data_IF_869338441772
#
_entry.id   IF_869338441772
#
_cell.length_a   1.000
_cell.length_b   1.000
_cell.length_c   1.000
_cell.angle_alpha   90.00
_cell.angle_beta   90.00
_cell.angle_gamma   90.00
#
_symmetry.space_group_name_H-M   'P 1'
#
loop_
_entity.id
_entity.type
_entity.pdbx_description
1 polymer ?
#
# COMPACT_ATOMS: atom_id res chain seq x y z
N UNK A 1 7.07 -27.68 -38.43
CA UNK A 1 5.90 -28.71 -38.50
C UNK A 1 5.60 -30.11 -37.67
N UNK A 2 6.16 -29.85 -36.44
CA UNK A 2 5.67 -30.91 -35.34
C UNK A 2 6.38 -30.21 -34.03
N UNK A 3 5.26 -30.11 -33.26
CA UNK A 3 5.08 -29.93 -31.52
C UNK A 3 6.11 -29.68 -31.03
N UNK A 4 6.12 -28.46 -30.84
CA UNK A 4 6.64 -27.80 -29.28
C UNK A 4 5.54 -27.87 -28.41
N UNK A 5 6.07 -29.19 -27.14
CA UNK A 5 5.49 -29.87 -26.14
C UNK A 5 5.72 -28.60 -25.27
N UNK A 6 4.73 -27.76 -25.35
CA UNK A 6 4.31 -26.45 -23.82
C UNK A 6 4.08 -27.69 -22.53
N UNK A 7 5.69 -27.85 -22.39
CA UNK A 7 5.70 -28.42 -20.85
C UNK A 7 6.17 -26.75 -19.57
N UNK A 8 5.21 -26.75 -18.90
CA UNK A 8 5.03 -25.47 -17.93
C UNK A 8 4.76 -26.54 -16.91
N UNK A 9 6.54 -26.45 -15.93
CA UNK A 9 6.28 -27.14 -15.25
C UNK A 9 5.48 -26.39 -13.85
N UNK A 10 4.58 -27.34 -12.77
CA UNK A 10 4.21 -26.59 -11.45
C UNK A 10 4.97 -26.73 -10.76
N UNK A 11 5.54 -26.43 -10.00
CA UNK A 11 6.07 -26.55 -8.55
C UNK A 11 5.11 -26.51 -7.77
N UNK A 12 4.58 -27.75 -7.40
CA UNK A 12 4.08 -27.92 -6.13
C UNK A 12 5.21 -28.60 -5.08
N UNK A 13 5.72 -28.18 -4.15
CA UNK A 13 6.56 -28.66 -3.13
C UNK A 13 5.56 -28.81 -1.76
N UNK A 14 5.81 -29.37 -0.75
CA UNK A 14 5.26 -29.92 0.18
C UNK A 14 4.94 -28.69 1.47
N UNK A 15 4.10 -29.17 2.51
CA UNK A 15 2.80 -27.96 2.73
C UNK A 15 3.47 -26.44 3.65
N UNK A 16 4.66 -26.16 3.43
CA UNK A 16 5.12 -24.94 3.71
C UNK A 16 5.39 -24.06 3.46
N UNK A 17 5.14 -23.74 1.85
CA UNK A 17 5.09 -22.26 0.82
C UNK A 17 4.22 -23.01 -0.20
N UNK A 18 2.98 -21.61 0.14
CA UNK A 18 2.15 -21.65 -0.79
C UNK A 18 2.25 -20.08 -1.07
N UNK A 19 2.90 -19.95 -2.14
CA UNK A 19 2.95 -18.73 -2.85
C UNK A 19 2.70 -18.43 -4.38
N UNK A 20 1.71 -18.11 -4.70
CA UNK A 20 1.34 -16.83 -5.88
C UNK A 20 1.33 -17.39 -7.34
N UNK A 21 0.05 -17.59 -8.25
CA UNK A 21 0.14 -17.44 -9.12
C UNK A 21 -1.44 -16.66 -9.17
N UNK A 22 -1.98 -16.30 -8.58
CA UNK A 22 -3.70 -15.08 -7.96
C UNK A 22 -3.56 -13.98 -8.99
N UNK A 23 -2.76 -13.64 -10.23
CA UNK A 23 -2.79 -12.33 -10.45
C UNK A 23 -2.24 -11.60 -11.95
N UNK A 24 -2.25 -13.15 -12.52
CA UNK A 24 -1.26 -12.99 -14.31
C UNK A 24 -2.55 -13.20 -14.85
N UNK A 25 -3.05 -12.52 -16.00
CA UNK A 25 -3.84 -12.05 -17.27
C UNK A 25 -4.18 -10.83 -17.41
N UNK A 26 -3.58 -9.75 -18.17
CA UNK A 26 -4.42 -8.82 -18.41
C UNK A 26 -5.50 -8.79 -19.30
N UNK A 27 -6.66 -8.54 -19.07
CA UNK A 27 -7.96 -8.60 -19.86
C UNK A 27 -7.97 -9.38 -21.46
N UNK A 28 -8.47 -10.89 -21.07
CA UNK A 28 -9.73 -11.67 -22.10
C UNK A 28 -11.03 -11.37 -21.62
N UNK A 29 -11.50 -10.57 -23.09
CA UNK A 29 -12.66 -10.37 -22.95
C UNK A 29 -14.21 -11.76 -22.76
N UNK A 30 -13.28 -12.32 -22.46
CA UNK A 30 -14.12 -13.99 -21.77
C UNK A 30 -13.88 -14.87 -20.19
N UNK A 31 -14.74 -14.46 -19.70
CA UNK A 31 -14.40 -14.99 -18.77
C UNK A 31 -14.41 -16.74 -18.51
N UNK A 32 -14.62 -17.43 -19.68
CA UNK A 32 -13.80 -18.53 -20.07
C UNK A 32 -13.24 -19.29 -20.74
N UNK A 33 -12.27 -18.09 -20.62
CA UNK A 33 -11.10 -18.51 -20.99
C UNK A 33 -9.79 -18.87 -19.45
N UNK A 34 -10.27 -18.30 -18.76
CA UNK A 34 -9.76 -18.45 -17.59
C UNK A 34 -9.33 -19.30 -17.11
N UNK A 35 -10.58 -20.83 -17.15
CA UNK A 35 -10.26 -21.79 -16.68
C UNK A 35 -9.33 -23.17 -17.47
N UNK A 36 -8.03 -22.11 -18.29
CA UNK A 36 -7.84 -22.89 -19.40
C UNK A 36 -6.08 -22.67 -19.32
N UNK A 37 -5.55 -21.74 -17.65
CA UNK A 37 -4.21 -21.22 -17.10
C UNK A 37 -3.72 -23.29 -16.80
N UNK A 38 -2.20 -23.30 -17.08
CA UNK A 38 -1.77 -24.75 -16.86
C UNK A 38 -2.24 -25.56 -15.22
N UNK A 39 -2.33 -24.68 -14.43
CA UNK A 39 -2.29 -24.79 -12.88
C UNK A 39 -3.94 -25.14 -12.75
N UNK A 40 -4.64 -24.87 -13.28
CA UNK A 40 -6.58 -24.79 -13.61
C UNK A 40 -7.03 -25.50 -14.68
N UNK A 41 -6.23 -26.37 -14.85
CA UNK A 41 -6.63 -26.51 -16.48
C UNK A 41 -7.27 -28.27 -16.39
N UNK A 42 -8.22 -28.40 -16.43
CA UNK A 42 -9.42 -29.32 -16.18
C UNK A 42 -9.29 -30.13 -17.09
N UNK A 43 -8.04 -31.25 -17.73
CA UNK A 43 -8.12 -32.30 -18.04
C UNK A 43 -7.64 -33.60 -17.81
N UNK A 44 -7.39 -33.27 -16.68
CA UNK A 44 -7.32 -34.69 -15.92
C UNK A 44 -7.55 -34.98 -14.42
N UNK A 45 -9.01 -35.81 -14.26
CA UNK A 45 -9.64 -35.98 -13.05
C UNK A 45 -9.24 -36.65 -11.93
N UNK A 46 -9.03 -36.15 -10.68
CA UNK A 46 -9.64 -36.81 -9.95
C UNK A 46 -8.91 -35.84 -8.66
N UNK A 47 -10.09 -35.82 -7.56
CA UNK A 47 -9.69 -35.33 -6.15
C UNK A 47 -9.68 -33.57 -6.08
N UNK A 48 -10.54 -33.02 -5.92
CA UNK A 48 -10.98 -31.71 -5.13
C UNK A 48 -10.26 -30.47 -6.02
N UNK A 49 -10.59 -30.02 -6.92
CA UNK A 49 -10.34 -28.87 -7.66
C UNK A 49 -10.42 -27.10 -6.99
N UNK A 50 -9.28 -26.97 -6.28
CA UNK A 50 -9.19 -25.60 -5.81
C UNK A 50 -9.47 -24.46 -6.87
N UNK A 51 -10.30 -23.93 -6.93
CA UNK A 51 -10.09 -22.48 -7.72
C UNK A 51 -9.27 -21.41 -6.82
N UNK A 52 -8.97 -20.47 -7.88
CA UNK A 52 -7.67 -19.37 -8.08
C UNK A 52 -8.45 -18.53 -6.43
N UNK A 53 -9.94 -18.12 -6.55
CA UNK A 53 -10.07 -17.70 -4.71
C UNK A 53 -9.93 -18.48 -3.84
N UNK A 54 -10.13 -19.69 -3.60
CA UNK A 54 -10.04 -21.09 -3.41
C UNK A 54 -8.26 -20.62 -2.58
N UNK A 55 -7.43 -20.90 -3.15
CA UNK A 55 -5.86 -20.55 -3.14
C UNK A 55 -5.67 -19.54 -2.20
N UNK A 56 -6.52 -18.37 -2.86
CA UNK A 56 -6.17 -16.78 -2.61
C UNK A 56 -6.68 -17.05 -1.09
N UNK A 57 -7.86 -17.43 -0.84
CA UNK A 57 -8.19 -17.13 0.71
C UNK A 57 -7.47 -18.20 1.81
N UNK A 58 -7.25 -19.36 0.96
CA UNK A 58 -6.23 -20.41 1.90
C UNK A 58 -4.64 -19.57 2.21
N UNK A 59 -4.10 -18.65 1.35
CA UNK A 59 -2.81 -18.31 1.37
C UNK A 59 -3.24 -16.91 2.39
N UNK A 60 -4.44 -16.40 2.42
CA UNK A 60 -4.42 -15.40 3.29
C UNK A 60 -5.07 -15.94 4.74
N UNK A 61 -5.72 -16.79 4.30
CA UNK A 61 -5.77 -17.59 6.22
C UNK A 61 -4.60 -17.92 6.42
N UNK A 62 -3.27 -18.41 6.00
CA UNK A 62 -2.29 -18.92 6.64
C UNK A 62 -1.57 -17.51 6.34
N UNK A 63 -1.43 -16.82 5.90
CA UNK A 63 -0.25 -15.50 6.42
C UNK A 63 -0.80 -14.80 7.53
N UNK A 64 -2.25 -14.81 7.93
CA UNK A 64 -3.07 -14.48 9.15
C UNK A 64 -2.76 -15.27 10.05
N UNK A 65 -2.76 -16.30 10.03
CA UNK A 65 -2.44 -17.56 11.38
C UNK A 65 -1.09 -17.60 11.48
N UNK A 66 0.02 -16.93 10.48
CA UNK A 66 1.53 -17.06 10.65
C UNK A 66 1.61 -15.59 11.29
N UNK A 67 0.96 -14.45 10.86
CA UNK A 67 1.24 -13.05 11.51
C UNK A 67 0.33 -11.99 12.65
N UNK A 68 -1.28 -12.52 12.37
CA UNK A 68 -1.63 -12.57 13.13
C UNK A 68 -1.35 -12.81 15.02
N UNK A 69 -0.83 -13.97 15.33
CA UNK A 69 -0.36 -14.01 16.64
C UNK A 69 0.70 -13.06 16.77
N UNK A 70 1.66 -12.48 16.14
CA UNK A 70 2.39 -11.46 16.47
C UNK A 70 2.21 -10.10 17.28
N UNK A 71 0.18 -9.79 16.77
CA UNK A 71 -0.63 -8.69 17.33
C UNK A 71 -0.91 -8.56 19.15
N UNK A 72 -0.69 -10.19 19.14
CA UNK A 72 -0.75 -10.50 20.59
C UNK A 72 0.15 -10.26 21.26
N UNK A 73 1.69 -10.44 20.55
CA UNK A 73 2.77 -9.99 21.34
C UNK A 73 3.24 -9.06 21.23
N UNK A 74 4.06 -8.28 22.29
CA UNK A 74 4.65 -6.95 22.14
C UNK A 74 5.73 -7.00 21.45
N UNK A 75 6.11 -7.29 20.26
CA UNK A 75 6.99 -6.72 19.35
C UNK A 75 7.71 -5.73 19.33
N UNK A 76 8.62 -5.18 20.76
CA UNK A 76 8.75 -3.87 20.79
C UNK A 76 10.49 -3.47 19.94
N UNK A 77 11.37 -4.73 19.39
CA UNK A 77 11.98 -4.43 18.96
C UNK A 77 12.11 -4.47 17.63
N UNK A 78 11.26 -3.65 16.74
CA UNK A 78 10.67 -3.50 15.01
C UNK A 78 11.92 -2.63 14.95
N UNK A 79 13.24 -2.35 15.08
CA UNK A 79 14.33 -1.67 14.19
C UNK A 79 14.78 -2.09 13.52
N UNK A 80 15.49 -3.50 13.71
CA UNK A 80 16.01 -4.15 12.79
C UNK A 80 15.09 -5.21 11.71
N UNK A 81 14.24 -4.91 12.29
CA UNK A 81 12.73 -5.62 10.73
C UNK A 81 12.84 -4.28 10.01
N UNK A 82 12.77 -3.24 10.76
CA UNK A 82 12.50 -1.77 9.69
C UNK A 82 13.46 -1.98 8.88
N UNK A 83 14.76 -1.68 9.77
CA UNK A 83 15.79 -1.58 8.72
C UNK A 83 16.29 -2.72 7.59
N UNK A 84 16.13 -4.04 8.08
CA UNK A 84 15.83 -4.98 6.97
C UNK A 84 15.18 -4.67 5.68
N UNK A 85 14.26 -4.85 6.17
CA UNK A 85 13.09 -4.22 5.21
C UNK A 85 13.11 -2.71 4.12
N UNK A 86 13.65 -1.68 4.74
CA UNK A 86 14.42 -0.93 4.15
C UNK A 86 15.28 -1.22 3.23
N UNK A 87 16.34 -1.80 3.68
CA UNK A 87 17.14 -2.16 2.41
C UNK A 87 16.74 -3.05 1.72
N UNK A 88 15.70 -3.80 1.47
CA UNK A 88 14.87 -5.04 0.42
C UNK A 88 14.28 -4.05 -0.81
N UNK A 89 13.67 -3.03 0.22
CA UNK A 89 12.93 -1.87 -0.81
C UNK A 89 13.81 -1.13 -1.42
N UNK A 90 14.94 -0.43 -0.90
CA UNK A 90 15.82 0.06 -1.95
C UNK A 90 16.79 -1.04 -3.06
N UNK A 91 16.80 -2.18 -2.77
CA UNK A 91 17.30 -3.80 -3.63
C UNK A 91 16.48 -3.48 -4.27
N UNK A 92 15.18 -4.20 -4.04
CA UNK A 92 13.51 -3.62 -5.21
C UNK A 92 13.67 -2.94 -6.12
N UNK A 93 13.77 -1.86 -5.37
CA UNK A 93 13.24 -0.44 -6.78
C UNK A 93 14.33 -0.18 -7.31
N UNK A 94 15.32 -0.53 -7.04
CA UNK A 94 16.68 -0.56 -8.39
C UNK A 94 17.01 -1.37 -8.87
N UNK A 95 16.46 -2.42 -8.53
CA UNK A 95 16.59 -3.46 -9.33
C UNK A 95 15.33 -3.24 -10.75
N UNK A 96 14.40 -2.95 -9.99
CA UNK A 96 12.90 -2.68 -10.97
C UNK A 96 13.34 -1.45 -12.50
N UNK A 97 13.67 -0.53 -11.60
CA UNK A 97 14.19 0.94 -12.52
C UNK A 97 14.78 0.30 -13.23
N UNK A 98 16.48 -0.54 -12.86
CA UNK A 98 17.33 -0.55 -13.68
C UNK A 98 16.54 -1.77 -14.67
N UNK A 99 15.91 -2.37 -14.90
CA UNK A 99 14.98 -3.54 -15.36
C UNK A 99 14.56 -2.56 -16.51
N UNK A 100 13.51 -2.12 -16.16
CA UNK A 100 12.19 -1.13 -17.13
C UNK A 100 13.56 0.14 -17.92
N UNK A 101 14.43 0.35 -17.54
CA UNK A 101 15.30 0.96 -18.88
C UNK A 101 15.78 0.41 -19.47
N UNK A 102 16.37 -0.98 -19.01
CA UNK A 102 16.78 -1.48 -19.59
C UNK A 102 15.95 -2.35 -21.40
N UNK A 103 14.81 -2.64 -20.55
CA UNK A 103 13.79 -3.06 -21.41
C UNK A 103 13.60 -1.70 -22.95
N UNK A 104 13.24 -0.61 -22.08
CA UNK A 104 13.56 0.58 -22.71
C UNK A 104 14.60 0.86 -23.96
N UNK A 105 15.20 0.73 -23.38
CA UNK A 105 17.12 1.08 -24.43
C UNK A 105 16.67 -0.43 -25.49
N UNK A 106 16.86 -1.58 -25.34
CA UNK A 106 16.47 -2.52 -25.91
C UNK A 106 15.79 -2.56 -26.35
N UNK A 107 14.04 -2.61 -26.41
CA UNK A 107 12.90 -3.19 -26.82
C UNK A 107 12.55 -1.64 -27.75
N UNK A 108 12.59 -0.86 -26.96
CA UNK A 108 11.95 0.41 -27.51
C UNK A 108 10.93 0.82 -26.26
N UNK A 109 10.21 1.68 -26.56
CA UNK A 109 8.92 1.85 -26.11
C UNK A 109 7.78 0.99 -26.57
N UNK A 110 7.19 -0.03 -25.66
CA UNK A 110 6.37 -0.78 -25.81
C UNK A 110 4.75 0.01 -25.64
N UNK A 111 5.20 0.58 -24.00
CA UNK A 111 3.68 1.09 -23.54
C UNK A 111 3.46 2.70 -24.48
N UNK A 112 2.62 3.10 -24.77
CA UNK A 112 1.89 3.96 -25.61
C UNK A 112 0.98 4.91 -24.61
N UNK A 113 1.23 5.47 -23.66
CA UNK A 113 0.12 5.69 -22.87
C UNK A 113 -0.26 7.39 -23.37
N UNK A 114 -1.68 7.64 -23.48
CA UNK A 114 -2.10 9.21 -24.04
C UNK A 114 -1.96 10.09 -23.67
N UNK A 115 -1.31 11.53 -24.16
CA UNK A 115 -1.09 12.31 -23.57
C UNK A 115 -1.73 12.95 -22.40
N UNK A 116 -2.84 13.32 -22.67
CA UNK A 116 -4.08 13.62 -21.69
C UNK A 116 -4.79 12.59 -21.50
N UNK A 117 -5.59 12.24 -20.64
CA UNK A 117 -6.23 11.46 -19.62
C UNK A 117 -7.11 11.67 -18.64
N UNK A 118 -8.12 12.36 -18.81
CA UNK A 118 -9.03 12.84 -17.61
C UNK A 118 -9.48 11.79 -16.56
N UNK A 119 -10.02 10.90 -16.77
CA UNK A 119 -10.35 9.78 -16.67
C UNK A 119 -10.02 8.71 -15.31
N UNK A 120 -8.60 8.88 -15.76
CA UNK A 120 -7.48 8.31 -14.33
C UNK A 120 -7.00 9.09 -13.14
N UNK A 121 -7.72 10.73 -13.51
CA UNK A 121 -7.15 11.47 -12.42
C UNK A 121 -8.04 11.16 -11.10
N UNK A 122 -8.92 11.28 -10.81
CA UNK A 122 -9.83 10.74 -9.37
C UNK A 122 -8.50 9.87 -9.19
N UNK A 123 -8.57 8.54 -9.32
CA UNK A 123 -7.65 7.12 -9.33
C UNK A 123 -5.72 7.59 -8.82
N UNK A 124 -5.78 8.75 -9.61
CA UNK A 124 -4.34 9.25 -9.67
C UNK A 124 -4.43 9.84 -8.53
N UNK A 125 -5.13 10.87 -7.95
CA UNK A 125 -5.38 11.95 -6.83
C UNK A 125 -5.55 10.66 -5.84
N UNK A 126 -5.91 9.66 -5.40
CA UNK A 126 -5.86 8.69 -4.15
C UNK A 126 -4.84 7.74 -4.16
N UNK A 127 -4.14 8.00 -5.36
CA UNK A 127 -3.16 6.85 -5.45
C UNK A 127 -1.28 7.89 -4.81
N UNK A 128 -1.71 8.91 -5.30
CA UNK A 128 -1.09 10.37 -4.85
C UNK A 128 -0.88 10.37 -3.01
N UNK A 129 -2.01 10.85 -2.82
CA UNK A 129 -2.33 10.76 -1.40
C UNK A 129 -2.06 9.81 -0.41
N UNK A 130 -2.36 8.55 -0.78
CA UNK A 130 -1.75 7.36 -0.24
C UNK A 130 -0.28 7.31 -0.07
N UNK A 131 0.60 7.52 -1.26
CA UNK A 131 1.37 7.23 -1.58
C UNK A 131 2.32 8.13 -0.55
N UNK A 132 2.01 9.58 -0.42
CA UNK A 132 2.49 10.45 0.67
C UNK A 132 1.70 10.29 1.78
N UNK A 133 1.35 9.59 2.30
CA UNK A 133 0.85 9.05 3.84
C UNK A 133 1.62 8.51 4.58
N UNK A 134 2.47 9.80 5.32
CA UNK A 134 2.94 9.48 6.35
C UNK A 134 2.84 10.09 8.16
N UNK A 135 1.68 11.15 7.76
CA UNK A 135 1.01 11.86 9.17
C UNK A 135 0.65 11.39 10.25
N UNK A 136 0.43 10.34 10.34
CA UNK A 136 -0.08 9.33 11.70
C UNK A 136 0.94 9.13 12.14
N UNK A 137 2.51 9.14 11.54
CA UNK A 137 3.34 8.64 12.31
C UNK A 137 4.30 9.51 12.12
N UNK A 138 4.50 10.41 11.64
CA UNK A 138 5.41 11.97 11.43
C UNK A 138 5.49 12.55 13.14
N UNK A 139 4.33 12.83 14.13
CA UNK A 139 4.69 13.73 15.53
C UNK A 139 5.40 12.18 16.23
N UNK A 140 5.49 11.12 15.76
CA UNK A 140 6.07 10.25 17.38
C UNK A 140 7.49 10.01 16.59
N UNK A 141 7.73 10.69 15.36
CA UNK A 141 9.40 10.17 14.41
C UNK A 141 9.71 11.49 15.15
N UNK A 142 9.34 12.52 14.91
CA UNK A 142 9.74 13.97 15.17
C UNK A 142 10.06 14.75 16.60
N UNK A 143 8.92 14.19 17.55
CA UNK A 143 8.79 14.41 18.77
C UNK A 143 10.38 14.00 19.49
N UNK A 144 11.22 12.74 19.44
CA UNK A 144 11.96 12.48 19.87
C UNK A 144 13.62 13.16 19.62
N UNK A 145 13.59 13.88 18.41
CA UNK A 145 14.65 14.70 17.39
C UNK A 145 15.28 15.60 18.22
N UNK A 146 16.64 16.33 18.89
CA UNK A 146 17.22 16.81 19.40
C UNK A 146 17.62 17.86 18.01
N UNK A 147 17.12 19.14 18.43
CA UNK A 147 17.52 20.33 17.58
C UNK A 147 16.64 20.68 16.36
N UNK A 148 15.19 21.50 16.35
CA UNK A 148 14.42 21.07 15.37
C UNK A 148 14.59 22.45 14.60
N UNK A 149 15.82 22.61 14.56
CA UNK A 149 16.01 24.18 13.75
C UNK A 149 15.94 23.98 11.72
N UNK A 150 16.07 22.60 11.41
CA UNK A 150 16.29 21.84 10.19
C UNK A 150 15.12 21.10 10.16
N UNK A 151 14.55 20.40 10.49
CA UNK A 151 13.58 19.45 10.64
C UNK A 151 12.80 20.00 9.07
N UNK A 152 12.09 20.92 9.07
CA UNK A 152 11.09 21.69 8.10
C UNK A 152 12.00 21.30 6.44
N UNK A 153 13.11 21.54 6.53
CA UNK A 153 14.42 21.14 5.53
C UNK A 153 14.52 19.81 5.23
N UNK A 154 14.72 19.18 6.48
CA UNK A 154 14.64 17.49 6.25
C UNK A 154 13.85 16.71 5.65
N UNK A 155 12.51 17.23 5.78
CA UNK A 155 11.19 16.31 5.83
C UNK A 155 11.12 17.03 3.86
N UNK A 156 11.24 18.13 3.73
CA UNK A 156 10.71 18.74 1.82
C UNK A 156 11.87 18.06 1.26
N UNK A 157 13.17 17.32 1.89
CA UNK A 157 14.12 16.74 0.96
C UNK A 157 13.38 15.38 0.68
N UNK A 158 13.14 14.73 2.16
CA UNK A 158 12.63 13.47 2.04
C UNK A 158 11.48 13.27 0.94
N UNK A 159 10.37 13.82 1.08
CA UNK A 159 9.49 13.96 -0.08
C UNK A 159 9.87 14.04 -0.99
N UNK A 160 11.23 15.26 -1.64
CA UNK A 160 11.37 15.73 -2.95
C UNK A 160 11.90 13.92 -3.63
N UNK A 161 12.47 13.59 -2.47
CA UNK A 161 13.41 12.39 -3.00
C UNK A 161 12.36 11.26 -3.30
N UNK A 162 11.44 11.03 -2.34
CA UNK A 162 10.14 10.07 -2.65
C UNK A 162 9.73 10.81 -4.30
N UNK A 163 9.29 12.21 -4.20
CA UNK A 163 8.37 12.06 -5.46
C UNK A 163 8.95 11.79 -6.79
N UNK A 164 10.81 12.13 -6.66
CA UNK A 164 11.40 11.73 -7.55
C UNK A 164 11.91 10.50 -8.08
N UNK A 165 11.47 9.00 -6.78
CA UNK A 165 11.48 8.13 -7.11
C UNK A 165 10.12 7.57 -7.57
N UNK A 166 9.09 7.67 -7.37
CA UNK A 166 8.14 7.39 -7.34
C UNK A 166 7.81 7.98 -9.09
N UNK A 167 8.02 9.18 -9.60
CA UNK A 167 7.99 9.48 -10.66
C UNK A 167 9.10 8.82 -11.94
N UNK A 168 10.12 8.56 -11.35
CA UNK A 168 11.44 7.83 -11.87
C UNK A 168 10.39 6.11 -12.43
N UNK A 169 9.80 5.96 -11.24
CA UNK A 169 8.96 4.07 -11.40
C UNK A 169 7.97 4.16 -12.28
N UNK A 170 7.11 5.16 -12.06
CA UNK A 170 5.79 5.18 -13.13
C UNK A 170 6.20 6.16 -14.36
N UNK A 171 7.21 6.29 -14.89
CA UNK A 171 7.56 6.80 -16.28
C UNK A 171 8.14 5.36 -16.51
N UNK A 172 8.67 5.15 -16.00
CA UNK A 172 9.54 3.98 -16.82
C UNK A 172 8.89 3.13 -17.08
N UNK A 173 8.32 2.65 -16.00
CA UNK A 173 7.09 1.21 -16.10
C UNK A 173 5.95 1.60 -17.37
N UNK A 174 5.64 3.01 -17.68
CA UNK A 174 4.42 3.62 -18.49
C UNK A 174 4.94 3.00 -19.90
N UNK A 175 6.02 3.41 -20.17
CA UNK A 175 6.79 3.66 -21.61
C UNK A 175 7.52 1.62 -21.56
N UNK A 176 7.77 1.29 -20.59
CA UNK A 176 8.59 -0.38 -20.85
C UNK A 176 7.61 -0.98 -21.12
N UNK A 177 6.16 -1.01 -20.67
CA UNK A 177 5.60 -2.41 -20.69
C UNK A 177 4.19 -1.95 -21.21
N UNK A 178 3.82 -2.83 -22.43
CA UNK A 178 2.51 -2.71 -23.10
C UNK A 178 1.23 -2.79 -22.73
N UNK A 179 1.23 -3.34 -21.38
CA UNK A 179 0.11 -3.49 -20.85
C UNK A 179 0.72 -3.39 -18.61
N UNK A 180 0.23 -3.01 -18.12
CA UNK A 180 0.76 -2.66 -16.79
C UNK A 180 -0.30 -3.91 -15.86
N UNK A 181 0.41 -4.51 -14.94
CA UNK A 181 -0.44 -5.25 -13.99
C UNK A 181 -0.71 -4.18 -12.48
N UNK A 182 -1.74 -4.67 -11.76
CA UNK A 182 -1.86 -3.88 -10.35
C UNK A 182 -0.46 -3.19 -9.81
N UNK A 183 -0.08 -4.50 -9.69
CA UNK A 183 1.42 -4.28 -8.50
C UNK A 183 2.30 -4.21 -9.21
N UNK A 184 3.17 -3.30 -9.53
CA UNK A 184 4.39 -2.91 -10.68
C UNK A 184 5.24 -4.22 -10.37
N UNK A 185 5.33 -5.08 -9.08
CA UNK A 185 6.79 -6.25 -9.22
C UNK A 185 6.35 -7.56 -9.98
N UNK A 186 4.98 -7.22 -10.26
CA UNK A 186 4.19 -8.55 -11.34
C UNK A 186 4.37 -8.16 -12.67
N UNK A 187 4.88 -7.25 -13.32
CA UNK A 187 5.39 -6.99 -14.65
C UNK A 187 6.86 -7.49 -14.70
N UNK A 188 7.32 -8.03 -13.58
CA UNK A 188 8.63 -8.97 -13.86
C UNK A 188 8.47 -10.29 -13.21
N UNK A 189 7.76 -10.94 -13.66
CA UNK A 189 7.15 -12.45 -13.32
C UNK A 189 8.68 -12.77 -14.35
N UNK A 190 8.86 -14.33 -13.64
CA UNK A 190 10.11 -15.04 -13.88
C UNK A 190 9.55 -15.53 -15.46
N UNK A 191 10.68 -15.73 -16.36
CA UNK A 191 9.81 -15.84 -17.83
C UNK A 191 11.42 -17.11 -18.11
N UNK A 192 11.12 -18.33 -18.08
CA UNK A 192 12.03 -19.29 -18.44
C UNK A 192 13.47 -18.68 -18.97
N UNK A 193 14.09 -18.32 -18.15
CA UNK A 193 15.44 -17.73 -18.82
C UNK A 193 16.37 -18.53 -18.84
N UNK A 194 17.45 -18.71 -19.68
CA UNK A 194 18.85 -19.73 -19.35
C UNK A 194 19.78 -18.88 -18.41
N UNK A 195 19.39 -17.78 -17.95
CA UNK A 195 20.15 -17.25 -16.71
C UNK A 195 19.79 -16.87 -15.70
N UNK A 196 20.64 -18.04 -14.80
CA UNK A 196 20.17 -18.50 -13.61
C UNK A 196 20.09 -17.20 -12.32
N UNK A 197 20.90 -16.08 -12.54
CA UNK A 197 21.01 -14.84 -11.63
C UNK A 197 19.80 -14.18 -12.45
N UNK A 198 19.18 -14.12 -13.25
CA UNK A 198 18.22 -12.99 -13.79
C UNK A 198 16.97 -14.03 -13.16
N UNK A 199 16.82 -15.32 -13.34
CA UNK A 199 15.80 -16.12 -12.53
C UNK A 199 15.62 -15.92 -10.80
N UNK A 200 17.01 -15.70 -10.43
CA UNK A 200 16.64 -15.34 -8.73
C UNK A 200 16.72 -14.15 -8.51
N UNK A 201 17.09 -13.54 -9.55
CA UNK A 201 15.92 -11.69 -9.69
C UNK A 201 14.68 -11.40 -9.68
N UNK A 202 14.09 -12.38 -10.72
CA UNK A 202 12.76 -11.93 -10.62
C UNK A 202 12.10 -13.09 -9.62
N UNK A 203 12.80 -14.00 -8.97
CA UNK A 203 12.14 -14.38 -8.27
C UNK A 203 11.72 -14.14 -6.70
N UNK A 204 13.35 -13.21 -6.52
CA UNK A 204 13.09 -11.95 -5.75
C UNK A 204 12.30 -10.97 -5.93
N UNK A 205 12.23 -10.61 -6.48
CA UNK A 205 10.71 -9.43 -7.26
C UNK A 205 8.96 -9.98 -7.07
N UNK A 206 9.29 -10.84 -7.00
CA UNK A 206 8.21 -11.65 -6.95
C UNK A 206 7.45 -11.95 -5.04
N UNK A 207 9.09 -12.24 -4.42
CA UNK A 207 8.50 -12.40 -3.44
C UNK A 207 8.32 -11.46 -1.92
N UNK A 208 9.43 -10.55 -2.47
CA UNK A 208 9.42 -8.79 -1.97
C UNK A 208 8.22 -8.05 -1.57
N UNK A 209 7.19 -8.21 -2.04
CA UNK A 209 5.52 -7.65 -1.48
C UNK A 209 5.72 -8.83 0.10
N UNK A 210 5.19 -9.91 -0.68
CA UNK A 210 5.35 -10.87 1.19
C UNK A 210 6.14 -10.47 1.96
N UNK A 211 7.43 -10.47 1.88
CA UNK A 211 8.78 -10.03 3.13
C UNK A 211 8.04 -8.76 3.48
N UNK A 212 7.82 -7.47 2.37
CA UNK A 212 7.34 -6.72 3.35
C UNK A 212 6.40 -6.03 3.88
N UNK A 213 5.29 -7.14 3.49
CA UNK A 213 3.79 -7.02 4.32
C UNK A 213 3.52 -7.94 5.60
N UNK A 214 4.34 -9.06 5.41
CA UNK A 214 4.88 -9.85 6.50
C UNK A 214 5.42 -9.30 7.57
N UNK A 215 6.81 -8.58 7.29
CA UNK A 215 7.34 -7.28 8.05
C UNK A 215 6.13 -6.44 8.66
N UNK A 216 5.76 -5.24 8.31
CA UNK A 216 4.81 -4.63 7.76
C UNK A 216 3.70 -4.71 8.89
N UNK A 217 2.48 -5.89 8.69
CA UNK A 217 1.25 -6.36 9.28
C UNK A 217 1.92 -6.18 10.77
N UNK A 218 2.22 -6.70 11.40
CA UNK A 218 2.35 -7.01 13.16
C UNK A 218 2.49 -5.57 13.53
N UNK A 219 3.64 -4.79 13.02
CA UNK A 219 3.88 -3.41 13.07
C UNK A 219 2.74 -2.74 13.45
N UNK A 220 2.28 -2.71 12.00
CA UNK A 220 1.29 -2.11 11.73
C UNK A 220 -0.43 -2.16 12.65
N UNK A 221 -0.26 -3.16 12.71
CA UNK A 221 -1.85 -3.84 13.82
C UNK A 221 -1.24 -3.59 15.23
N UNK A 222 0.15 -4.16 15.39
CA UNK A 222 0.42 -3.76 17.11
C UNK A 222 0.26 -1.94 17.43
N UNK A 223 0.70 -1.29 16.41
CA UNK A 223 0.24 0.07 16.21
C UNK A 223 -0.88 0.55 17.08
N UNK A 224 -2.10 0.06 15.85
CA UNK A 224 -3.65 0.73 15.38
C UNK A 224 -4.16 -0.06 16.97
N UNK A 225 -4.01 -1.32 17.76
CA UNK A 225 -4.03 -2.02 19.00
C UNK A 225 -4.17 -1.32 20.17
N UNK A 226 -2.68 -0.80 19.90
CA UNK A 226 -2.06 0.09 21.40
C UNK A 226 -3.03 1.65 21.17
N UNK A 227 -3.54 2.12 19.80
CA UNK A 227 -4.15 3.36 19.30
C UNK A 227 -5.35 3.05 19.92
N UNK A 228 -6.06 2.14 19.43
CA UNK A 228 -7.66 1.39 19.92
C UNK A 228 -7.59 1.81 21.63
N UNK A 229 -6.46 0.85 22.34
CA UNK A 229 -6.65 0.81 23.76
C UNK A 229 -6.83 2.15 24.06
N UNK A 230 -5.95 3.50 23.95
CA UNK A 230 -5.56 4.60 24.28
C UNK A 230 -6.86 5.11 24.10
N UNK A 231 -7.30 5.07 22.95
CA UNK A 231 -8.50 5.76 22.69
C UNK A 231 -9.99 5.20 23.48
N UNK A 232 -10.09 3.87 23.85
CA UNK A 232 -11.43 3.28 24.31
C UNK A 232 -11.06 2.93 26.32
N UNK A 233 -9.63 2.89 26.42
CA UNK A 233 -9.47 2.58 28.14
C UNK A 233 -8.82 3.82 28.49
N UNK A 234 -9.01 4.47 29.69
CA UNK A 234 -8.38 5.07 30.71
C UNK A 234 -7.06 4.46 31.18
N UNK A 235 -6.23 4.88 30.51
CA UNK A 235 -4.48 4.43 30.41
C UNK A 235 -4.32 4.41 31.59
N UNK A 236 -4.80 5.30 33.08
CA UNK A 236 -4.33 5.27 33.92
C UNK A 236 -4.70 4.19 34.87
N UNK A 237 -5.84 3.74 34.17
CA UNK A 237 -6.54 2.51 34.34
C UNK A 237 -6.46 1.07 33.97
N UNK A 238 -5.34 1.08 32.94
CA UNK A 238 -5.15 -0.61 32.34
C UNK A 238 -5.50 -1.37 32.82
N UNK A 239 -4.44 -1.42 34.20
CA UNK A 239 -4.28 -2.80 34.98
C UNK A 239 -5.66 -3.24 36.07
N UNK A 240 -6.87 -2.11 35.82
CA UNK A 240 -8.25 -2.16 36.21
C UNK A 240 -9.35 -3.38 35.43
N UNK A 241 -8.69 -3.29 34.37
CA UNK A 241 -9.87 -4.02 32.96
C UNK A 241 -9.66 -5.16 33.19
N UNK A 242 -10.58 -6.11 33.11
CA UNK A 242 -10.43 -7.43 33.16
C UNK A 242 -9.63 -8.09 31.77
N UNK A 243 -8.80 -8.92 31.73
CA UNK A 243 -7.90 -9.44 31.26
C UNK A 243 -8.45 -10.08 29.90
N UNK A 244 -9.26 -10.11 30.06
CA UNK A 244 -9.84 -10.53 28.36
C UNK A 244 -9.84 -9.58 27.56
N UNK A 245 -10.88 -8.41 28.01
CA UNK A 245 -10.82 -7.07 27.46
C UNK A 245 -9.36 -6.34 26.67
N UNK A 246 -8.08 -6.49 27.39
CA UNK A 246 -6.86 -5.95 27.82
C UNK A 246 -6.60 -6.54 26.30
N UNK A 247 -6.60 -8.08 26.50
CA UNK A 247 -5.21 -8.52 25.84
C UNK A 247 -6.19 -9.65 24.58
N UNK A 248 -6.92 -9.96 24.77
CA UNK A 248 -7.85 -10.73 23.54
C UNK A 248 -8.83 -9.78 22.33
N UNK A 249 -9.65 -8.58 23.18
CA UNK A 249 -10.54 -7.64 22.63
C UNK A 249 -9.81 -6.79 21.21
N UNK A 250 -8.93 -6.38 22.10
CA UNK A 250 -8.16 -5.18 20.87
C UNK A 250 -7.13 -6.01 19.76
N UNK A 251 -6.73 -6.84 20.11
CA UNK A 251 -5.98 -7.65 19.17
C UNK A 251 -6.73 -8.11 18.17
N UNK A 252 -8.08 -8.66 18.63
CA UNK A 252 -8.83 -9.27 17.46
C UNK A 252 -9.89 -8.39 16.78
N UNK A 253 -10.46 -7.37 17.56
CA UNK A 253 -10.81 -6.20 16.59
C UNK A 253 -9.59 -5.10 15.78
N UNK A 254 -8.44 -5.67 15.90
CA UNK A 254 -7.05 -5.02 14.96
C UNK A 254 -6.74 -6.05 13.46
N UNK A 255 -7.52 -7.51 14.29
CA UNK A 255 -6.70 -8.42 13.24
C UNK A 255 -7.87 -8.62 12.18
N UNK A 256 -9.53 -8.86 12.80
CA UNK A 256 -10.53 -9.72 12.27
C UNK A 256 -10.74 -8.75 11.26
N UNK A 257 -11.14 -7.64 11.20
CA UNK A 257 -12.04 -6.50 10.51
C UNK A 257 -11.34 -6.28 9.31
N UNK A 258 -9.70 -6.34 8.79
CA UNK A 258 -8.74 -6.21 7.61
C UNK A 258 -9.14 -8.08 7.24
N UNK A 259 -8.74 -8.90 7.58
CA UNK A 259 -9.17 -10.13 7.27
C UNK A 259 -10.60 -10.57 6.49
N UNK A 260 -11.52 -10.11 6.96
CA UNK A 260 -13.02 -10.40 6.75
C UNK A 260 -12.72 -9.30 5.52
N UNK A 261 -12.47 -7.97 5.50
CA UNK A 261 -12.55 -7.04 4.49
C UNK A 261 -11.48 -7.66 2.83
N UNK A 262 -10.69 -8.26 3.18
CA UNK A 262 -9.80 -8.94 1.98
C UNK A 262 -10.53 -10.06 2.02
N UNK A 263 -10.82 -10.69 2.72
CA UNK A 263 -11.59 -12.18 1.93
C UNK A 263 -12.59 -12.01 1.43
N UNK A 264 -13.04 -11.01 1.39
CA UNK A 264 -14.46 -10.81 0.19
C UNK A 264 -14.09 -10.13 -0.86
N UNK A 265 -13.38 -8.72 -0.21
CA UNK A 265 -12.88 -7.50 -1.00
C UNK A 265 -11.76 -7.82 -2.05
N UNK A 266 -11.58 -8.27 -3.13
CA UNK A 266 -10.29 -9.36 -4.43
C UNK A 266 -9.74 -7.32 -4.85
N UNK A 267 -10.38 -6.38 -5.08
CA UNK A 267 -9.37 -5.61 -5.32
C UNK A 267 -8.75 -4.34 -5.04
N UNK A 268 -7.41 -4.30 -4.61
CA UNK A 268 -6.66 -3.61 -4.31
C UNK A 268 -6.84 -2.28 -5.23
N UNK A 269 -7.17 -2.10 -6.44
CA UNK A 269 -7.29 -0.70 -6.66
C UNK A 269 -8.27 -0.02 -5.92
N UNK A 270 -9.30 -0.29 -6.01
CA UNK A 270 -10.42 -0.44 -5.17
C UNK A 270 -10.43 0.36 -3.85
N UNK A 271 -9.32 -0.55 -2.71
CA UNK A 271 -9.01 -0.25 -2.00
C UNK A 271 -8.44 0.82 -1.22
N UNK A 272 -7.32 1.13 -2.00
CA UNK A 272 -6.34 1.84 -2.22
C UNK A 272 -6.95 3.32 -2.97
N UNK A 273 -7.94 3.44 -3.80
CA UNK A 273 -8.30 4.25 -4.03
C UNK A 273 -9.35 4.94 -2.50
N UNK A 274 -10.23 4.51 -1.92
CA UNK A 274 -11.14 4.42 -1.68
C UNK A 274 -10.47 4.71 0.33
N UNK A 275 -8.83 4.31 0.15
CA UNK A 275 -8.39 4.41 1.93
C UNK A 275 -7.61 5.77 1.68
N UNK A 276 -7.33 6.35 0.35
CA UNK A 276 -6.19 7.35 0.28
C UNK A 276 -7.29 8.46 -0.29
N UNK A 277 -8.48 8.54 -0.80
CA UNK A 277 -8.82 9.58 -1.09
C UNK A 277 -9.83 9.83 0.06
N UNK A 278 -10.51 9.07 1.05
CA UNK A 278 -11.13 9.14 2.13
C UNK A 278 -10.60 9.74 3.27
N UNK A 279 -9.93 8.48 3.96
CA UNK A 279 -8.94 8.42 5.08
C UNK A 279 -7.71 9.43 5.13
N UNK A 280 -7.28 9.07 3.73
CA UNK A 280 -5.74 10.03 3.43
C UNK A 280 -6.15 11.53 3.83
N UNK A 281 -7.26 11.73 2.73
CA UNK A 281 -7.66 13.21 2.82
C UNK A 281 -7.80 13.60 4.47
N UNK A 282 -8.66 12.92 5.21
CA UNK A 282 -9.08 13.05 6.26
C UNK A 282 -7.32 13.63 7.37
N UNK A 283 -6.67 12.34 7.02
CA UNK A 283 -5.06 12.37 8.03
C UNK A 283 -4.13 13.81 7.48
N UNK A 284 -4.49 13.88 6.25
CA UNK A 284 -3.30 14.64 5.56
C UNK A 284 -3.71 16.30 5.46
N UNK A 285 -5.17 16.55 4.92
CA UNK A 285 -5.90 17.82 4.54
C UNK A 285 -6.52 18.51 5.88
N UNK A 286 -7.71 17.43 6.52
CA UNK A 286 -9.03 18.20 7.53
C UNK A 286 -8.11 18.58 8.65
N UNK A 287 -7.51 17.23 9.36
CA UNK A 287 -6.74 17.37 10.32
C UNK A 287 -5.84 18.38 10.89
N UNK A 288 -4.80 18.48 10.09
CA UNK A 288 -3.79 19.38 10.25
C UNK A 288 -4.21 20.59 10.03
N UNK A 289 -5.01 20.79 9.23
CA UNK A 289 -5.91 22.12 8.62
C UNK A 289 -6.64 22.58 10.17
N UNK A 290 -7.70 21.63 11.10
CA UNK A 290 -8.28 22.24 12.05
C UNK A 290 -7.57 22.37 12.96
N UNK A 291 -6.28 21.81 13.21
CA UNK A 291 -5.28 21.50 14.94
C UNK A 291 -4.79 23.07 14.01
N UNK A 292 -4.65 23.26 13.05
CA UNK A 292 -3.41 24.82 12.88
C UNK A 292 -4.90 25.87 13.45
N UNK A 293 -5.92 26.28 12.77
CA UNK A 293 -6.75 26.65 13.32
C UNK A 293 -7.37 26.76 14.65
N UNK A 294 -7.09 25.78 15.08
CA UNK A 294 -7.78 25.74 16.46
C UNK A 294 -6.07 26.50 17.23
N UNK A 295 -5.09 25.79 17.63
CA UNK A 295 -3.88 25.92 17.69
C UNK A 295 -3.92 27.69 17.53
N UNK A 296 -3.87 28.46 16.38
CA UNK A 296 -4.04 29.82 16.18
C UNK A 296 -4.64 30.44 16.89
N UNK A 297 -5.51 30.02 17.50
CA UNK A 297 -6.44 30.77 17.90
C UNK A 297 -6.91 30.36 19.57
N UNK A 298 -6.14 29.50 19.96
CA UNK A 298 -5.81 28.94 21.13
C UNK A 298 -4.50 29.99 21.58
N UNK A 299 -3.41 30.11 20.58
CA UNK A 299 -2.53 30.74 21.06
C UNK A 299 -2.77 31.89 20.88
N UNK A 300 -3.36 33.05 20.35
CA UNK A 300 -4.17 34.36 20.32
C UNK A 300 -4.52 34.97 21.97
N UNK A 301 -5.46 33.86 22.34
CA UNK A 301 -5.99 33.95 23.44
C UNK A 301 -5.07 34.00 24.74
N UNK A 302 -4.01 33.17 24.46
CA UNK A 302 -2.84 32.96 25.78
C UNK A 302 -2.06 33.95 25.49
N UNK A 303 -1.10 34.26 24.85
CA UNK A 303 -0.21 35.07 24.44
C UNK A 303 -0.25 36.43 24.51
N UNK A 304 -1.88 36.49 23.96
CA UNK A 304 -2.17 38.35 23.88
C UNK A 304 -1.40 38.70 22.47
N UNK A 305 -2.18 39.90 22.36
CA UNK A 305 -1.96 40.83 21.01
C UNK A 305 -0.57 41.54 20.84
N UNK A 306 0.62 41.24 20.54
CA UNK A 306 1.81 41.48 20.30
C UNK A 306 3.00 40.60 20.36
N UNK A 307 3.03 39.45 20.98
CA UNK A 307 4.15 38.57 20.98
C UNK A 307 4.12 37.57 19.23
N UNK A 308 5.45 37.65 18.98
CA UNK A 308 5.96 37.07 17.78
C UNK A 308 5.80 35.77 17.98
N UNK A 309 5.12 34.80 17.51
CA UNK A 309 5.64 33.22 17.60
C UNK A 309 6.85 33.50 16.88
N UNK A 310 7.68 32.75 17.55
CA UNK A 310 8.92 32.48 17.04
C UNK A 310 8.86 30.71 15.57
N UNK A 311 7.81 30.12 15.94
CA UNK A 311 7.67 29.04 15.51
C UNK A 311 6.56 29.15 14.54
N UNK A 312 5.98 30.14 13.96
CA UNK A 312 5.28 30.32 13.57
C UNK A 312 5.39 29.79 11.99
N UNK A 313 4.51 29.26 11.64
CA UNK A 313 4.45 28.77 9.79
C UNK A 313 4.68 29.81 8.91
N UNK A 314 5.31 29.58 7.67
CA UNK A 314 5.26 30.67 6.71
C UNK A 314 3.88 30.54 5.75
N UNK A 315 2.97 29.42 6.19
CA UNK A 315 1.56 29.56 5.65
C UNK A 315 1.04 30.12 6.60
N UNK A 316 1.18 31.68 7.06
CA UNK A 316 0.25 32.37 8.48
C UNK A 316 -1.25 32.72 8.01
N UNK A 317 -1.68 33.29 6.77
CA UNK A 317 -2.93 33.29 6.07
C UNK A 317 -3.81 32.56 6.21
N UNK A 318 -5.48 33.01 6.76
CA UNK A 318 -6.30 32.29 6.80
C UNK A 318 -6.95 31.53 4.99
N UNK A 319 -6.32 32.36 4.42
CA UNK A 319 -6.40 31.98 3.16
C UNK A 319 -6.22 30.20 2.59
N UNK A 320 -4.96 30.04 3.25
CA UNK A 320 -4.34 28.78 3.07
C UNK A 320 -5.41 27.81 3.93
N UNK A 321 -5.52 28.08 4.77
CA UNK A 321 -6.89 27.13 5.83
C UNK A 321 -8.16 26.91 4.89
N UNK A 322 -8.28 27.92 4.03
CA UNK A 322 -9.44 27.50 3.03
C UNK A 322 -8.92 27.16 2.05
N UNK A 323 -8.28 27.56 1.30
CA UNK A 323 -7.63 26.80 0.47
C UNK A 323 -7.55 25.26 0.02
N UNK A 324 -7.08 24.75 1.21
CA UNK A 324 -6.87 22.87 1.58
C UNK A 324 -8.09 22.53 1.89
N UNK A 325 -9.07 23.06 2.92
CA UNK A 325 -10.77 22.96 2.71
C UNK A 325 -11.37 22.50 1.46
N UNK A 326 -10.84 23.81 0.60
CA UNK A 326 -11.68 23.85 -0.69
C UNK A 326 -10.92 22.35 -1.77
N UNK A 327 -9.68 22.53 -1.58
CA UNK A 327 -9.16 21.48 -2.05
C UNK A 327 -9.66 19.92 -1.57
N UNK A 328 -9.41 20.00 -0.48
CA UNK A 328 -9.74 18.77 0.11
C UNK A 328 -11.48 18.13 -0.05
N UNK A 329 -12.10 19.17 0.02
CA UNK A 329 -14.05 18.77 -0.55
C UNK A 329 -13.97 18.16 -2.35
N UNK A 330 -12.61 19.27 -3.08
CA UNK A 330 -13.29 18.60 -4.35
C UNK A 330 -12.18 17.14 -4.37
N UNK A 331 -11.70 16.69 -3.46
CA UNK A 331 -10.76 15.51 -3.79
C UNK A 331 -11.69 14.50 -3.73
N UNK A 332 -12.36 14.81 -2.58
CA UNK A 332 -13.61 14.03 -2.23
C UNK A 332 -14.66 13.27 -2.92
N UNK A 333 -15.33 14.99 -3.45
CA UNK A 333 -16.22 15.05 -4.90
C UNK A 333 -15.96 14.46 -6.28
N UNK A 334 -14.50 14.48 -6.58
CA UNK A 334 -13.91 13.81 -7.87
C UNK A 334 -14.12 12.48 -7.77
N UNK A 335 -13.70 11.83 -6.07
CA UNK A 335 -13.24 10.55 -5.99
C UNK A 335 -14.83 10.08 -5.48
N UNK A 336 -15.58 10.13 -5.10
CA UNK A 336 -16.67 10.40 -4.87
C UNK A 336 -17.78 9.75 -6.41
N UNK A 337 -17.73 10.68 -7.11
CA UNK A 337 -18.01 10.59 -8.41
C UNK A 337 -17.79 9.46 -9.53
N UNK A 338 -15.86 9.24 -9.17
CA UNK A 338 -15.70 8.21 -9.82
C UNK A 338 -16.01 6.83 -9.41
N UNK A 339 -16.38 6.50 -8.19
CA UNK A 339 -16.70 5.29 -7.84
C UNK A 339 -18.00 5.25 -7.96
N UNK A 340 -19.23 6.05 -8.41
CA UNK A 340 -19.92 5.96 -8.70
C UNK A 340 -20.29 5.83 -10.28
N UNK A 341 -19.28 6.33 -10.62
CA UNK A 341 -19.43 5.69 -12.23
C UNK A 341 -19.19 4.47 -12.72
N UNK A 342 -17.95 4.23 -11.99
CA UNK A 342 -17.42 2.87 -11.99
C UNK A 342 -19.00 1.63 -11.75
N UNK A 343 -19.21 1.84 -10.81
CA UNK A 343 -20.72 0.76 -10.01
C UNK A 343 -21.42 0.99 -11.17
N UNK A 344 -21.61 2.25 -12.04
CA UNK A 344 -22.57 2.31 -12.87
C UNK A 344 -22.43 1.42 -13.81
N UNK A 345 -21.46 1.68 -14.48
CA UNK A 345 -20.64 0.64 -15.86
C UNK A 345 -20.66 -1.06 -15.69
N UNK A 346 -20.36 -1.08 -14.23
CA UNK A 346 -20.52 -2.67 -13.71
C UNK A 346 -21.92 -3.06 -13.66
N UNK A 347 -23.03 -2.09 -13.32
CA UNK A 347 -24.18 -2.77 -13.67
C UNK A 347 -25.12 -3.26 -14.91
N UNK A 348 -24.19 -2.51 -16.30
CA UNK A 348 -24.81 -2.45 -17.35
C UNK A 348 -24.07 -3.15 -18.08
#
# INVERSE_FOLDING_TARGET
MRKQENRLECYFFPPNDVIFYSSTVPNTTSVNDWEQVPCFNVSSVEHGVYTRLDVYRVALLTFVAVMGPFVFFNVQKTKYLQLLTSLMRWLAFSIMISMAIYLLIGKGPQGHPPAFDFTGMPTLFGACVYSFMCHHSLPGLISPIRGKNHIGLHLALDYALISIFYLLLAFTGAFAFAQLSDLYTLNFVPTDNENILLEIVEYFLALFPVFTLSTSFPIIAITLRNNLQSLCLDTSRLESYNFLLRKLLFPVITVVPPLLLTYYLEDISVLIEFTGSYAGTGIQYLMPTFLVVSARRHCIGLLGLGVENKYKSPFANAAWAIFVLLWSFMCIVLVSVHIFEKKYVDFN
#
